data_IF_350654242419
#
_entry.id   IF_350654242419
#
_cell.length_a   1.000
_cell.length_b   1.000
_cell.length_c   1.000
_cell.angle_alpha   90.00
_cell.angle_beta   90.00
_cell.angle_gamma   90.00
#
_symmetry.space_group_name_H-M   'P 1'
#
loop_
_entity.id
_entity.type
_entity.pdbx_description
1 polymer ?
#
# COMPACT_ATOMS: atom_id res chain seq x y z
N UNK A 1 25.01 34.18 -18.73
CA UNK A 1 24.08 33.73 -18.40
C UNK A 1 24.53 33.06 -16.94
N UNK A 2 23.99 33.65 -16.24
CA UNK A 2 23.96 32.78 -14.58
C UNK A 2 23.11 32.14 -14.57
N UNK A 3 23.15 30.95 -14.50
CA UNK A 3 22.83 29.87 -14.55
C UNK A 3 21.37 29.53 -13.78
N UNK A 4 20.29 28.93 -14.49
CA UNK A 4 18.70 28.98 -14.01
C UNK A 4 19.07 28.26 -12.31
N UNK A 5 19.56 28.49 -11.46
CA UNK A 5 19.64 27.87 -10.14
C UNK A 5 18.31 26.93 -10.00
N UNK A 6 17.81 26.24 -10.30
CA UNK A 6 16.83 24.76 -9.61
C UNK A 6 16.51 24.95 -8.39
N UNK A 7 16.97 25.88 -7.66
CA UNK A 7 17.14 25.39 -5.96
C UNK A 7 15.35 24.77 -5.83
N UNK A 8 14.62 23.34 -5.35
CA UNK A 8 13.64 23.49 -5.03
C UNK A 8 13.47 24.24 -3.84
N UNK A 9 12.64 25.06 -3.06
CA UNK A 9 11.86 25.38 -2.16
C UNK A 9 12.09 23.93 -1.03
N UNK A 10 12.50 24.30 0.61
CA UNK A 10 12.69 23.08 1.45
C UNK A 10 11.90 22.74 1.53
N UNK A 11 11.53 21.21 1.42
CA UNK A 11 10.54 20.59 1.94
C UNK A 11 9.83 20.66 3.51
N UNK A 12 8.60 20.84 3.10
CA UNK A 12 7.73 21.18 4.38
C UNK A 12 7.42 19.75 5.38
N UNK A 13 7.71 20.04 6.50
CA UNK A 13 7.31 19.60 7.39
C UNK A 13 6.35 19.38 8.64
N UNK A 14 5.38 18.86 8.31
CA UNK A 14 3.81 19.29 9.65
C UNK A 14 3.99 18.30 10.63
N UNK A 15 4.94 17.69 10.79
CA UNK A 15 4.82 16.25 12.27
C UNK A 15 4.91 14.82 11.41
N UNK A 16 4.02 14.83 10.15
CA UNK A 16 3.62 13.22 9.61
C UNK A 16 4.63 13.00 8.93
N UNK A 17 5.28 11.87 8.78
CA UNK A 17 6.10 10.90 7.54
C UNK A 17 7.75 11.48 7.64
N UNK A 18 7.87 11.80 9.05
CA UNK A 18 9.23 12.08 9.47
C UNK A 18 10.49 11.65 8.40
N UNK A 19 10.17 10.18 8.09
CA UNK A 19 11.71 9.57 7.85
C UNK A 19 12.34 10.04 6.16
N UNK A 20 10.06 10.50 5.36
CA UNK A 20 10.04 10.96 4.31
C UNK A 20 11.00 12.37 4.25
N UNK A 21 10.72 13.06 5.09
CA UNK A 21 10.97 14.20 5.04
C UNK A 21 12.40 14.49 5.22
N UNK A 22 12.92 13.63 6.34
CA UNK A 22 14.19 13.63 6.45
C UNK A 22 15.02 13.31 5.03
N UNK A 23 15.22 12.29 4.40
CA UNK A 23 15.21 12.32 3.34
C UNK A 23 15.53 13.24 2.69
N UNK A 24 14.42 13.70 2.21
CA UNK A 24 14.22 15.36 1.31
C UNK A 24 14.83 16.08 1.74
N UNK A 25 15.10 16.63 3.01
CA UNK A 25 15.49 17.50 3.14
C UNK A 25 17.31 17.72 3.38
N UNK A 26 17.62 16.26 3.42
CA UNK A 26 19.11 16.05 3.68
C UNK A 26 19.60 15.84 2.18
N UNK A 27 18.70 15.80 1.00
CA UNK A 27 19.39 15.46 -0.03
C UNK A 27 19.26 17.08 -0.37
N UNK A 28 18.36 18.09 -0.28
CA UNK A 28 18.31 19.47 -0.18
C UNK A 28 19.09 20.03 0.46
N UNK A 29 19.79 20.09 1.37
CA UNK A 29 21.13 20.37 2.40
C UNK A 29 22.38 20.10 1.45
N UNK A 30 22.43 18.46 1.14
CA UNK A 30 23.52 18.12 0.46
C UNK A 30 23.53 19.24 -0.62
N UNK A 31 22.67 19.33 -1.30
CA UNK A 31 22.30 20.07 -2.53
C UNK A 31 22.65 21.98 -2.59
N UNK A 32 22.63 22.51 -1.17
CA UNK A 32 23.10 23.89 -0.97
C UNK A 32 24.85 23.79 -0.30
N UNK A 33 25.41 22.29 -0.16
CA UNK A 33 26.60 22.54 0.47
C UNK A 33 26.44 22.72 1.91
N UNK A 34 25.40 21.96 2.40
CA UNK A 34 24.66 22.93 4.12
C UNK A 34 25.17 21.64 5.03
N UNK A 35 24.57 20.44 4.46
CA UNK A 35 24.75 18.85 5.09
C UNK A 35 25.92 18.87 6.22
N UNK A 36 26.96 19.04 5.99
CA UNK A 36 28.11 19.10 6.26
C UNK A 36 28.14 19.84 8.28
N UNK A 37 27.79 21.10 8.23
CA UNK A 37 26.59 22.02 8.99
C UNK A 37 26.41 21.11 10.16
N UNK A 38 24.87 20.54 9.20
CA UNK A 38 24.13 20.15 9.76
C UNK A 38 24.65 18.60 11.09
N UNK A 39 25.82 18.03 10.54
CA UNK A 39 26.24 17.01 10.63
C UNK A 39 27.50 17.10 11.93
N UNK A 40 27.93 17.62 11.74
CA UNK A 40 29.27 17.98 12.82
C UNK A 40 29.22 19.16 13.35
N UNK A 41 28.73 20.14 12.51
CA UNK A 41 28.59 21.89 13.46
C UNK A 41 30.15 22.27 13.84
N UNK A 42 30.71 22.07 12.56
CA UNK A 42 32.28 22.52 12.67
C UNK A 42 32.64 23.97 13.22
N UNK A 43 32.75 23.80 14.61
CA UNK A 43 33.47 25.33 15.30
C UNK A 43 34.59 25.44 14.62
N UNK A 44 34.90 26.49 13.65
CA UNK A 44 35.82 26.92 13.54
C UNK A 44 36.75 27.72 14.08
N UNK A 45 38.22 26.90 14.99
CA UNK A 45 38.76 27.53 15.40
C UNK A 45 39.29 28.42 15.17
N UNK A 46 39.63 29.56 16.02
CA UNK A 46 40.16 30.86 15.48
C UNK A 46 41.61 30.79 16.13
N UNK A 47 42.75 30.43 15.12
CA UNK A 47 44.16 30.67 15.58
C UNK A 47 44.27 31.90 15.89
N UNK A 48 45.65 32.68 16.53
CA UNK A 48 46.30 33.72 16.74
C UNK A 48 46.67 34.47 15.80
N UNK A 49 46.78 33.57 14.57
CA UNK A 49 47.86 34.35 13.00
C UNK A 49 47.09 33.77 12.18
N UNK A 50 45.67 34.63 11.95
CA UNK A 50 44.43 34.60 11.17
C UNK A 50 45.31 34.83 9.73
N UNK A 51 45.75 33.77 8.84
CA UNK A 51 45.73 34.42 7.47
C UNK A 51 44.48 35.19 6.78
N UNK A 52 44.36 36.12 5.47
CA UNK A 52 43.24 36.40 4.84
C UNK A 52 42.31 35.17 4.55
N UNK A 53 43.00 34.11 4.12
CA UNK A 53 42.38 33.00 3.75
C UNK A 53 41.23 32.45 4.62
N UNK A 54 42.20 31.89 5.76
CA UNK A 54 41.43 31.75 6.95
C UNK A 54 40.59 33.02 7.35
N UNK A 55 40.59 33.74 7.40
CA UNK A 55 39.48 34.63 7.87
C UNK A 55 38.39 34.73 7.14
N UNK A 56 38.64 34.47 5.19
CA UNK A 56 37.48 34.35 4.90
C UNK A 56 36.98 32.76 4.87
N UNK A 57 37.35 32.02 5.02
CA UNK A 57 36.89 30.52 5.00
C UNK A 57 35.81 30.54 6.62
N UNK A 58 36.45 31.24 7.97
CA UNK A 58 35.99 31.53 9.31
C UNK A 58 34.21 32.01 8.98
N UNK A 59 34.89 33.20 8.06
CA UNK A 59 33.59 34.16 7.72
C UNK A 59 32.52 33.54 6.95
N UNK A 60 32.64 32.24 5.91
CA UNK A 60 32.14 31.55 5.21
C UNK A 60 31.24 30.47 5.80
N UNK A 61 32.15 29.88 6.60
CA UNK A 61 31.98 28.86 7.67
C UNK A 61 30.83 29.72 8.61
N UNK A 62 30.60 30.39 9.03
CA UNK A 62 29.39 31.03 9.98
C UNK A 62 27.96 31.47 8.91
N UNK A 63 28.58 32.18 7.80
CA UNK A 63 27.43 32.48 7.14
C UNK A 63 26.78 30.68 6.69
N UNK A 64 26.90 30.04 6.56
CA UNK A 64 27.09 28.49 5.99
C UNK A 64 25.93 28.06 7.36
N UNK A 65 26.56 28.27 8.31
CA UNK A 65 25.36 27.86 9.83
C UNK A 65 24.61 28.37 9.80
N UNK A 66 24.75 30.07 9.82
CA UNK A 66 23.18 30.77 9.85
C UNK A 66 22.74 30.46 8.47
N UNK A 67 23.19 29.85 7.44
CA UNK A 67 21.93 29.52 6.29
C UNK A 67 20.98 27.86 6.46
N UNK A 68 22.10 27.33 6.93
CA UNK A 68 21.63 25.86 7.46
C UNK A 68 20.41 25.89 8.29
N UNK A 69 20.85 26.80 9.42
CA UNK A 69 19.80 26.87 10.62
C UNK A 69 17.71 27.02 9.99
N UNK A 70 18.46 28.75 9.22
CA UNK A 70 17.24 29.40 8.24
C UNK A 70 16.73 28.16 7.30
N UNK A 71 17.22 26.86 6.85
CA UNK A 71 16.65 26.15 5.93
C UNK A 71 16.11 25.18 6.87
N UNK A 72 16.68 25.04 7.96
CA UNK A 72 15.52 23.89 8.96
C UNK A 72 14.23 24.55 9.43
N UNK A 73 14.53 26.05 9.75
CA UNK A 73 13.33 26.30 10.42
C UNK A 73 12.47 26.79 9.20
N UNK A 74 12.69 27.06 8.04
CA UNK A 74 11.88 27.06 6.76
C UNK A 74 11.13 26.19 6.01
N UNK A 75 11.77 24.83 6.28
CA UNK A 75 11.52 23.52 6.15
C UNK A 75 9.92 22.83 7.04
N UNK A 76 9.96 23.89 7.93
CA UNK A 76 9.23 22.77 9.08
C UNK A 76 7.70 23.71 9.28
N UNK A 77 6.63 23.54 9.81
CA UNK A 77 5.26 24.01 9.81
C UNK A 77 5.75 24.79 11.70
N UNK A 78 4.93 25.75 11.87
CA UNK A 78 4.73 26.55 12.96
C UNK A 78 5.00 26.11 14.08
N UNK A 79 3.94 24.55 14.26
CA UNK A 79 3.64 23.80 14.84
C UNK A 79 5.23 22.91 15.34
N UNK A 80 5.52 22.19 14.59
CA UNK A 80 7.18 21.98 14.67
C UNK A 80 7.64 22.41 14.97
N UNK A 81 8.18 23.88 14.61
CA UNK A 81 9.07 25.00 14.91
C UNK A 81 8.75 25.25 16.20
N UNK A 82 7.85 25.14 17.22
CA UNK A 82 7.97 25.34 19.03
C UNK A 82 9.03 24.52 19.16
N UNK A 83 9.45 23.02 18.69
CA UNK A 83 10.06 22.29 19.24
C UNK A 83 11.46 22.41 19.42
N UNK A 84 12.23 23.35 18.27
CA UNK A 84 13.27 23.37 18.11
C UNK A 84 13.42 25.37 17.67
N UNK A 85 12.48 25.77 18.44
CA UNK A 85 13.13 27.46 18.67
C UNK A 85 13.84 27.86 19.10
N UNK A 86 14.64 27.24 20.49
CA UNK A 86 15.41 27.81 20.95
C UNK A 86 16.72 26.47 21.05
N UNK A 87 16.80 26.10 19.85
CA UNK A 87 18.12 25.45 19.55
C UNK A 87 18.62 26.61 18.71
N UNK A 88 20.05 26.27 19.14
CA UNK A 88 21.34 27.34 18.96
C UNK A 88 21.92 27.06 17.75
N UNK A 89 22.02 25.52 17.54
CA UNK A 89 22.75 25.08 15.76
C UNK A 89 22.06 24.21 15.52
N UNK A 90 22.57 24.54 13.82
CA UNK A 90 21.54 23.55 12.91
C UNK A 90 21.38 22.15 13.11
N UNK A 91 22.47 21.55 13.74
CA UNK A 91 22.70 20.30 14.39
C UNK A 91 21.95 20.16 15.67
N UNK A 92 21.64 20.80 16.63
CA UNK A 92 20.98 20.68 17.61
C UNK A 92 19.50 20.66 17.42
N UNK A 93 18.42 21.52 16.36
CA UNK A 93 17.57 21.47 15.71
C UNK A 93 16.87 20.31 14.81
N UNK A 94 18.12 19.47 14.45
CA UNK A 94 17.81 18.37 13.47
C UNK A 94 17.76 17.09 14.71
N UNK A 95 19.08 17.15 15.54
CA UNK A 95 18.77 15.96 16.44
C UNK A 95 17.82 15.74 17.10
N UNK A 96 17.02 17.05 17.71
CA UNK A 96 15.78 17.33 18.32
C UNK A 96 14.71 17.17 17.33
N UNK A 97 14.26 16.99 16.24
CA UNK A 97 13.43 17.20 15.54
C UNK A 97 13.77 15.25 15.28
N UNK A 98 14.93 14.63 15.53
CA UNK A 98 14.96 13.03 15.05
C UNK A 98 14.28 12.57 16.32
N UNK A 99 14.71 13.29 17.83
CA UNK A 99 14.05 12.59 19.08
C UNK A 99 12.61 12.59 18.64
N UNK A 100 12.75 13.78 18.56
CA UNK A 100 10.86 13.79 18.71
C UNK A 100 10.00 13.55 17.77
N UNK A 101 10.34 12.59 16.32
CA UNK A 101 9.43 12.38 15.15
C UNK A 101 9.54 11.34 14.50
N UNK A 102 10.81 10.29 15.22
CA UNK A 102 11.89 9.14 14.82
C UNK A 102 12.13 8.31 16.45
N UNK A 103 11.79 9.04 17.36
CA UNK A 103 11.95 8.40 19.04
C UNK A 103 13.14 8.19 19.35
N UNK A 104 13.75 7.52 20.00
CA UNK A 104 15.17 7.02 20.07
C UNK A 104 15.26 5.73 19.75
N UNK A 105 16.38 5.16 19.76
CA UNK A 105 16.69 3.73 18.83
C UNK A 105 16.53 2.81 19.71
N UNK A 106 16.19 2.86 20.94
CA UNK A 106 15.47 1.63 21.28
C UNK A 106 14.05 1.35 20.66
N UNK A 107 12.95 2.22 20.83
CA UNK A 107 11.88 2.79 20.20
C UNK A 107 12.11 2.25 18.60
N UNK A 108 12.67 2.37 18.00
CA UNK A 108 13.12 2.14 16.55
C UNK A 108 13.88 0.43 16.50
N UNK A 109 14.96 0.24 17.42
CA UNK A 109 15.41 -1.26 17.24
C UNK A 109 13.68 -1.92 17.64
N UNK A 110 12.82 -1.45 18.52
CA UNK A 110 11.44 -2.40 18.96
C UNK A 110 10.45 -2.58 17.22
N UNK A 111 10.74 -1.43 16.59
CA UNK A 111 9.64 -1.29 15.38
C UNK A 111 10.13 -1.84 14.80
N UNK A 112 11.20 -2.47 14.15
CA UNK A 112 12.45 -2.83 12.96
C UNK A 112 11.95 -4.59 13.65
N UNK A 113 11.93 -4.87 15.30
CA UNK A 113 11.95 -6.56 15.36
C UNK A 113 10.32 -6.61 15.23
N UNK A 114 9.08 -5.94 15.32
CA UNK A 114 7.80 -6.21 15.53
C UNK A 114 7.57 -6.32 13.75
N UNK A 115 8.19 -5.31 12.75
CA UNK A 115 7.98 -5.72 11.20
C UNK A 115 8.28 -6.75 10.79
N UNK A 116 9.60 -6.95 11.57
CA UNK A 116 9.99 -8.60 10.74
C UNK A 116 9.78 -9.90 11.31
N UNK A 117 8.94 -9.64 12.53
CA UNK A 117 8.09 -10.88 12.65
C UNK A 117 6.61 -10.41 11.88
N UNK A 118 6.11 -9.18 12.00
CA UNK A 118 4.59 -9.46 10.60
C UNK A 118 5.20 -10.16 9.26
N UNK A 119 6.56 -9.53 8.53
CA UNK A 119 6.68 -10.11 8.05
C UNK A 119 6.87 -11.71 7.85
N UNK A 120 7.55 -12.45 8.66
CA UNK A 120 7.85 -13.68 9.19
C UNK A 120 6.44 -14.44 8.99
N UNK A 121 5.42 -13.71 9.94
CA UNK A 121 4.05 -14.45 10.53
C UNK A 121 2.87 -13.89 9.02
N UNK A 122 3.05 -13.19 8.16
CA UNK A 122 2.78 -12.75 7.31
C UNK A 122 2.16 -13.81 5.76
N UNK A 123 1.37 -14.62 5.97
CA UNK A 123 0.73 -15.52 5.01
C UNK A 123 -0.05 -15.12 4.41
N UNK A 124 -0.67 -15.58 3.28
CA UNK A 124 -1.98 -15.23 1.75
C UNK A 124 -3.26 -15.65 2.95
N UNK A 125 -4.41 -15.40 2.90
CA UNK A 125 -5.67 -15.80 3.43
C UNK A 125 -6.26 -16.89 1.95
N UNK A 126 -6.89 -17.43 2.73
CA UNK A 126 -8.07 -18.78 1.70
C UNK A 126 -8.79 -17.68 0.37
N UNK A 127 -9.45 -16.95 1.46
CA UNK A 127 -9.99 -16.19 0.54
C UNK A 127 -9.41 -14.48 -0.18
N UNK A 128 -8.11 -14.43 0.00
CA UNK A 128 -7.22 -13.40 -0.39
C UNK A 128 -6.68 -13.63 -1.57
N UNK A 129 -6.96 -12.52 -2.01
CA UNK A 129 -6.32 -12.49 -3.69
C UNK A 129 -5.28 -12.20 -4.36
N UNK A 130 -4.31 -12.67 -4.79
CA UNK A 130 -2.96 -12.48 -5.20
C UNK A 130 -2.24 -10.94 -4.97
N UNK A 131 -3.51 -9.96 -5.62
CA UNK A 131 -2.82 -8.73 -5.31
C UNK A 131 -3.16 -7.99 -3.81
N UNK A 132 -4.15 -7.79 -3.16
CA UNK A 132 -4.35 -7.68 -2.30
C UNK A 132 -3.18 -8.26 -0.96
N UNK A 133 -2.80 -9.62 -1.01
CA UNK A 133 -1.83 -10.22 -0.29
C UNK A 133 -0.71 -9.51 -0.47
N UNK A 134 -0.29 -9.12 -2.15
CA UNK A 134 1.33 -8.81 -2.52
C UNK A 134 1.22 -7.27 -1.93
N UNK A 135 -0.03 -6.09 -1.48
CA UNK A 135 -0.17 -4.95 -1.04
C UNK A 135 0.05 -5.13 0.41
N UNK A 136 -0.61 -5.83 0.94
CA UNK A 136 0.02 -6.56 2.48
C UNK A 136 1.48 -6.45 2.88
N UNK A 137 1.95 -7.54 1.28
CA UNK A 137 3.22 -7.96 1.81
C UNK A 137 4.32 -6.60 1.63
N UNK A 138 4.17 -5.94 0.37
CA UNK A 138 4.82 -4.46 0.22
C UNK A 138 4.54 -3.46 1.04
N UNK A 139 3.71 -3.46 1.82
CA UNK A 139 3.31 -2.67 2.63
C UNK A 139 4.28 -2.54 4.06
N UNK A 140 4.31 -4.24 4.54
CA UNK A 140 5.28 -4.22 5.05
C UNK A 140 6.89 -4.10 4.75
N UNK A 141 6.89 -4.54 3.44
CA UNK A 141 8.00 -4.27 3.22
C UNK A 141 8.94 -2.76 3.05
N UNK A 142 7.97 -1.78 2.49
CA UNK A 142 8.12 -0.38 2.69
C UNK A 142 8.46 0.34 4.10
N UNK A 143 7.58 -0.43 4.92
CA UNK A 143 7.82 0.36 6.34
C UNK A 143 9.08 0.01 6.88
N UNK A 144 9.92 -1.48 6.67
CA UNK A 144 11.23 -1.75 6.75
C UNK A 144 11.92 -1.00 6.25
N UNK A 145 12.31 -0.97 4.71
CA UNK A 145 13.05 -0.15 4.07
C UNK A 145 13.31 1.54 4.55
N UNK A 146 11.71 2.08 5.14
CA UNK A 146 11.85 4.08 5.79
C UNK A 146 11.97 3.81 6.64
N UNK A 147 12.62 2.65 8.07
CA UNK A 147 13.10 2.42 9.12
C UNK A 147 14.76 2.35 8.67
N UNK A 148 15.19 2.17 6.97
CA UNK A 148 16.51 2.09 6.79
C UNK A 148 16.70 0.91 7.04
N UNK A 149 16.27 -0.10 7.06
CA UNK A 149 16.59 -1.69 7.41
C UNK A 149 16.35 -2.07 5.70
N UNK A 150 17.67 -2.82 5.65
CA UNK A 150 17.56 -3.25 3.46
C UNK A 150 16.75 -5.03 4.32
N UNK A 151 16.06 -5.35 3.01
CA UNK A 151 15.56 -6.33 3.05
C UNK A 151 15.71 -6.47 1.51
N UNK A 152 16.42 -7.64 1.14
CA UNK A 152 16.84 -7.86 -0.11
C UNK A 152 15.64 -8.51 -1.14
N UNK A 153 15.88 -8.33 -2.34
CA UNK A 153 14.36 -8.69 -3.30
C UNK A 153 13.97 -10.40 -3.13
N UNK A 154 15.29 -10.79 -3.17
CA UNK A 154 15.46 -12.12 -3.40
C UNK A 154 14.63 -12.98 -1.98
N UNK A 155 14.55 -12.09 -0.69
CA UNK A 155 13.99 -12.78 0.62
C UNK A 155 12.70 -12.20 0.22
N UNK A 156 12.45 -11.46 0.21
CA UNK A 156 10.45 -11.39 -0.34
C UNK A 156 10.23 -12.22 -1.53
N UNK A 157 10.94 -12.51 -2.60
CA UNK A 157 10.05 -13.73 -3.50
C UNK A 157 10.41 -14.83 -2.63
N UNK A 158 11.64 -15.52 -2.29
CA UNK A 158 10.98 -16.22 -1.24
C UNK A 158 9.98 -16.46 -0.38
N UNK A 159 9.35 -15.13 0.40
CA UNK A 159 8.48 -15.13 1.52
C UNK A 159 7.36 -15.41 0.55
N UNK A 160 6.99 -14.96 -0.50
CA UNK A 160 5.78 -15.30 -1.28
C UNK A 160 5.72 -16.34 -1.75
N UNK A 161 6.96 -17.78 -2.25
CA UNK A 161 6.74 -18.61 -2.41
C UNK A 161 6.27 -19.60 -1.46
N UNK A 162 6.84 -19.69 0.04
CA UNK A 162 6.64 -20.19 1.09
C UNK A 162 5.17 -19.60 1.92
N UNK A 163 4.25 -18.91 1.65
CA UNK A 163 3.50 -18.03 2.11
C UNK A 163 2.03 -18.30 1.61
N UNK A 164 2.06 -18.45 0.22
CA UNK A 164 0.81 -19.07 -0.77
C UNK A 164 0.40 -20.18 0.14
N UNK A 165 -1.07 -20.10 -0.58
CA UNK A 165 -1.77 -21.72 0.20
C UNK A 165 -1.55 -22.58 -0.66
N UNK A 166 -2.36 -24.07 -0.52
CA UNK A 166 -1.64 -25.16 -1.15
C UNK A 166 -2.55 -25.21 -3.00
N UNK A 167 -3.17 -23.86 -3.33
CA UNK A 167 -4.19 -23.97 -4.59
C UNK A 167 -2.51 -23.54 -5.23
N UNK A 168 -2.00 -22.71 -4.98
CA UNK A 168 -0.98 -22.22 -5.94
C UNK A 168 0.62 -23.47 -6.24
N UNK A 169 0.49 -24.73 -5.63
CA UNK A 169 1.36 -25.23 -5.37
C UNK A 169 1.97 -25.68 -6.40
N UNK A 170 0.73 -26.23 -7.46
CA UNK A 170 1.41 -26.70 -8.71
C UNK A 170 1.55 -26.00 -9.32
N UNK A 171 1.86 -24.26 -9.50
CA UNK A 171 2.17 -23.11 -10.67
C UNK A 171 3.48 -23.36 -9.73
N UNK A 172 3.75 -23.74 -8.67
CA UNK A 172 4.66 -22.71 -7.73
C UNK A 172 5.84 -24.16 -8.74
N UNK A 173 5.66 -25.06 -8.10
CA UNK A 173 6.40 -26.52 -8.98
C UNK A 173 6.59 -26.21 -10.27
N UNK A 174 6.08 -25.63 -11.59
CA UNK A 174 6.04 -25.13 -12.49
C UNK A 174 7.02 -24.53 -12.71
N UNK A 175 7.24 -23.14 -11.86
CA UNK A 175 8.27 -22.10 -11.82
C UNK A 175 9.42 -22.35 -11.84
N UNK A 176 9.30 -23.49 -10.69
CA UNK A 176 10.77 -24.02 -10.12
C UNK A 176 11.46 -24.68 -10.85
N UNK A 177 10.98 -25.91 -11.88
CA UNK A 177 11.31 -26.56 -13.04
C UNK A 177 11.87 -25.71 -14.25
N UNK A 178 11.27 -24.86 -14.66
CA UNK A 178 11.37 -23.74 -15.14
C UNK A 178 12.27 -22.88 -15.81
N UNK A 179 12.72 -22.07 -14.32
CA UNK A 179 13.22 -20.73 -14.40
C UNK A 179 14.17 -21.26 -12.82
N UNK A 180 14.98 -20.09 -12.82
CA UNK A 180 16.00 -20.24 -12.23
C UNK A 180 15.34 -18.78 -11.04
N UNK A 181 14.87 -19.49 -9.49
CA UNK A 181 14.19 -18.78 -9.07
C UNK A 181 15.32 -18.03 -8.06
N UNK A 182 16.47 -17.72 -8.24
CA UNK A 182 17.42 -16.86 -7.63
C UNK A 182 16.98 -15.38 -8.58
N UNK A 183 16.91 -15.62 -9.92
CA UNK A 183 17.00 -14.53 -11.03
C UNK A 183 15.43 -13.66 -10.91
N UNK A 184 14.36 -14.31 -10.44
CA UNK A 184 13.30 -14.14 -10.80
C UNK A 184 13.04 -12.89 -9.64
N UNK A 185 12.17 -12.15 -10.93
CA UNK A 185 12.07 -10.83 -9.77
C UNK A 185 10.75 -10.82 -9.59
N UNK A 186 10.05 -9.62 -8.30
CA UNK A 186 8.78 -9.95 -7.34
C UNK A 186 7.81 -9.59 -8.39
N UNK A 187 7.64 -8.71 -9.50
CA UNK A 187 6.60 -8.20 -10.29
C UNK A 187 6.56 -9.40 -11.18
N UNK A 188 7.39 -10.19 -11.96
CA UNK A 188 7.26 -11.62 -12.73
C UNK A 188 6.40 -12.84 -11.46
N UNK A 189 6.87 -13.02 -10.57
CA UNK A 189 5.92 -13.55 -9.57
C UNK A 189 4.83 -13.06 -9.38
N UNK A 190 4.68 -12.23 -9.30
CA UNK A 190 3.32 -11.57 -9.21
C UNK A 190 2.08 -11.71 -10.33
N UNK A 191 2.56 -11.37 -11.48
CA UNK A 191 2.20 -11.55 -12.86
C UNK A 191 1.99 -12.74 -12.78
N UNK A 192 2.92 -14.07 -13.13
CA UNK A 192 2.62 -15.08 -13.40
C UNK A 192 1.34 -15.78 -12.05
N UNK A 193 1.39 -15.34 -10.67
CA UNK A 193 0.39 -15.96 -9.58
C UNK A 193 -0.83 -15.04 -10.36
N UNK A 194 -1.23 -13.80 -10.50
CA UNK A 194 -2.58 -13.13 -11.18
C UNK A 194 -2.93 -14.23 -12.01
N UNK A 195 -2.06 -14.54 -13.47
CA UNK A 195 -2.25 -14.70 -14.66
C UNK A 195 -3.03 -16.53 -14.34
N UNK A 196 -2.66 -16.79 -13.45
CA UNK A 196 -2.80 -18.33 -12.89
C UNK A 196 -4.50 -18.23 -12.11
N UNK A 197 -4.49 -17.20 -10.83
CA UNK A 197 -5.80 -16.88 -10.12
C UNK A 197 -6.92 -16.54 -11.09
N UNK A 198 -6.94 -15.88 -12.00
CA UNK A 198 -7.47 -15.82 -13.34
C UNK A 198 -8.30 -16.31 -13.98
N UNK A 199 -7.31 -17.09 -14.66
CA UNK A 199 -7.73 -19.09 -15.05
C UNK A 199 -8.52 -19.44 -14.51
N UNK A 200 -7.88 -19.57 -13.33
CA UNK A 200 -9.02 -20.49 -12.60
C UNK A 200 -10.10 -20.16 -11.93
N UNK A 201 -10.51 -18.70 -12.27
CA UNK A 201 -11.87 -17.88 -11.63
C UNK A 201 -12.77 -18.19 -12.62
N UNK A 202 -12.44 -17.86 -14.56
CA UNK A 202 -12.83 -17.80 -15.31
C UNK A 202 -13.49 -19.89 -15.13
N UNK A 203 -12.20 -20.52 -14.92
CA UNK A 203 -12.61 -22.08 -15.39
C UNK A 203 -13.92 -22.49 -13.93
N UNK A 204 -13.79 -21.69 -13.02
CA UNK A 204 -14.75 -22.06 -11.80
C UNK A 204 -15.93 -21.22 -11.91
N UNK A 205 -16.43 -19.85 -13.00
CA UNK A 205 -17.58 -19.43 -13.45
C UNK A 205 -18.27 -20.37 -14.25
N UNK A 206 -16.94 -21.01 -15.68
CA UNK A 206 -17.47 -21.53 -16.76
C UNK A 206 -18.36 -23.25 -16.09
N UNK A 207 -17.57 -23.88 -14.76
CA UNK A 207 -18.16 -25.02 -14.06
C UNK A 207 -18.89 -24.66 -13.57
N UNK A 208 -19.55 -23.66 -12.86
CA UNK A 208 -20.91 -23.17 -12.30
C UNK A 208 -21.80 -23.28 -13.32
N UNK A 209 -21.70 -22.16 -14.15
CA UNK A 209 -22.59 -21.96 -15.44
C UNK A 209 -22.67 -23.25 -16.03
N UNK A 210 -21.85 -24.21 -16.18
CA UNK A 210 -22.43 -25.67 -16.90
C UNK A 210 -23.04 -26.59 -15.80
N UNK A 211 -22.93 -26.53 -14.44
CA UNK A 211 -23.29 -27.28 -13.31
C UNK A 211 -24.80 -26.76 -12.97
N UNK A 212 -25.50 -25.07 -13.38
CA UNK A 212 -26.79 -24.28 -13.63
C UNK A 212 -27.33 -24.62 -14.81
N UNK A 213 -26.55 -25.18 -15.82
CA UNK A 213 -27.02 -25.61 -17.06
C UNK A 213 -27.61 -27.14 -17.11
N UNK A 214 -26.17 -28.15 -16.19
CA UNK A 214 -26.73 -29.56 -16.33
C UNK A 214 -28.33 -29.86 -15.46
N UNK A 215 -28.45 -28.90 -14.30
CA UNK A 215 -29.44 -29.23 -13.52
C UNK A 215 -30.67 -28.74 -14.33
N UNK A 216 -30.83 -27.64 -15.17
CA UNK A 216 -31.65 -27.69 -15.64
C UNK A 216 -31.79 -28.58 -16.78
N UNK A 217 -31.10 -28.69 -17.55
CA UNK A 217 -30.94 -29.55 -18.28
C UNK A 217 -31.81 -31.25 -17.74
N UNK A 218 -31.30 -31.20 -16.76
CA UNK A 218 -32.04 -32.75 -15.87
C UNK A 218 -33.52 -32.32 -14.99
N UNK A 219 -33.61 -31.24 -15.12
CA UNK A 219 -35.32 -30.60 -14.77
C UNK A 219 -36.14 -30.90 -16.10
N UNK A 220 -35.37 -30.34 -17.04
CA UNK A 220 -35.70 -30.43 -18.43
C UNK A 220 -36.22 -31.97 -18.79
N UNK A 221 -35.12 -33.16 -18.39
CA UNK A 221 -35.31 -34.23 -18.73
C UNK A 221 -36.12 -35.28 -17.86
N UNK A 222 -36.37 -34.60 -16.63
CA UNK A 222 -37.22 -35.49 -15.28
C UNK A 222 -38.79 -34.93 -15.45
N UNK A 223 -39.23 -33.83 -16.16
CA UNK A 223 -40.60 -33.31 -15.95
C UNK A 223 -41.65 -33.10 -17.60
N UNK A 224 -41.77 -33.88 -18.30
CA UNK A 224 -42.33 -33.83 -19.40
C UNK A 224 -43.96 -33.64 -18.40
N UNK A 225 -43.74 -32.39 -18.37
CA UNK A 225 -45.44 -31.73 -18.02
C UNK A 225 -44.86 -30.16 -19.39
N UNK A 226 -45.24 -29.74 -20.60
CA UNK A 226 -44.84 -29.24 -21.43
C UNK A 226 -45.35 -27.64 -20.78
N UNK A 227 -45.09 -26.13 -20.92
CA UNK A 227 -44.96 -25.46 -20.61
C UNK A 227 -46.32 -24.52 -20.62
N UNK A 228 -47.05 -25.49 -21.96
CA UNK A 228 -48.22 -25.24 -22.75
C UNK A 228 -49.30 -25.78 -21.89
N UNK A 229 -48.88 -26.67 -21.39
CA UNK A 229 -49.84 -28.01 -20.58
C UNK A 229 -50.43 -26.91 -19.10
N UNK A 230 -49.18 -26.14 -18.49
CA UNK A 230 -49.15 -25.43 -17.23
C UNK A 230 -50.05 -24.78 -17.75
N UNK A 231 -49.59 -23.70 -18.82
CA UNK A 231 -50.67 -22.51 -18.99
C UNK A 231 -52.21 -23.07 -19.39
N UNK A 232 -52.82 -24.14 -20.19
CA UNK A 232 -53.42 -24.72 -20.59
C UNK A 232 -54.44 -25.00 -19.15
N UNK A 233 -54.41 -25.11 -18.52
CA UNK A 233 -54.70 -25.62 -16.62
C UNK A 233 -55.11 -24.61 -16.24
N UNK A 234 -53.70 -23.19 -16.17
CA UNK A 234 -53.92 -21.72 -15.50
C UNK A 234 -55.24 -21.16 -16.22
N UNK A 235 -55.59 -21.45 -17.53
CA UNK A 235 -56.37 -20.48 -18.01
C UNK A 235 -58.04 -21.01 -17.96
N UNK A 236 -57.90 -22.62 -17.80
CA UNK A 236 -58.85 -23.49 -17.09
C UNK A 236 -59.58 -23.15 -16.04
N UNK A 237 -58.69 -22.93 -14.68
CA UNK A 237 -58.83 -22.57 -13.59
C UNK A 237 -59.69 -20.81 -13.48
N UNK A 238 -58.58 -20.14 -14.57
CA UNK A 238 -59.81 -18.39 -14.14
C UNK A 238 -60.29 -18.35 -15.07
N UNK A 239 -61.05 -19.52 -15.81
CA UNK A 239 -62.47 -19.54 -16.61
C UNK A 239 -63.36 -19.75 -15.67
N UNK A 240 -63.10 -20.85 -14.39
CA UNK A 240 -63.80 -21.68 -14.04
C UNK A 240 -64.34 -20.50 -12.58
N UNK A 241 -63.41 -19.20 -12.32
CA UNK A 241 -63.35 -18.46 -11.10
C UNK A 241 -64.31 -17.31 -11.50
N UNK A 242 -64.29 -17.30 -13.06
CA UNK A 242 -64.90 -16.00 -13.76
C UNK A 242 -66.68 -16.25 -13.75
N UNK A 243 -66.53 -17.80 -13.90
CA UNK A 243 -67.94 -18.16 -14.29
C UNK A 243 -68.42 -18.46 -12.93
N UNK A 244 -67.65 -18.71 -11.90
CA UNK A 244 -68.58 -18.51 -10.03
C UNK A 244 -68.26 -17.77 -9.81
N UNK A 245 -67.42 -16.43 -10.10
CA UNK A 245 -68.12 -15.23 -9.61
C UNK A 245 -68.99 -14.42 -9.97
N UNK A 246 -69.46 -14.87 -11.32
CA UNK A 246 -70.60 -14.26 -12.13
C UNK A 246 -72.09 -15.11 -11.68
N UNK A 247 -71.80 -16.50 -11.39
CA UNK A 247 -73.05 -17.14 -11.01
C UNK A 247 -73.12 -16.77 -9.22
N UNK A 248 -72.28 -16.24 -8.34
CA UNK A 248 -72.15 -15.65 -7.32
C UNK A 248 -72.76 -14.26 -7.17
N UNK A 249 -72.57 -13.33 -8.30
CA UNK A 249 -72.88 -11.77 -8.31
C UNK A 249 -74.28 -12.24 -8.90
N UNK A 250 -75.13 -13.11 -9.53
CA UNK A 250 -76.02 -13.47 -9.92
C UNK A 250 -77.11 -13.87 -8.80
N UNK A 251 -76.57 -15.12 -8.09
CA UNK A 251 -77.29 -15.09 -7.08
C UNK A 251 -77.54 -13.94 -5.73
N UNK A 252 -76.67 -13.46 -5.34
CA UNK A 252 -76.82 -12.04 -4.87
C UNK A 252 -77.59 -11.10 -5.24
N UNK A 253 -77.47 -10.94 -6.19
CA UNK A 253 -78.48 -10.05 -6.93
C UNK A 253 -80.03 -10.21 -7.08
N UNK A 254 -80.38 -11.94 -6.78
CA UNK A 254 -82.02 -12.37 -7.11
C UNK A 254 -82.32 -12.06 -5.44
N UNK A 255 -81.75 -12.28 -4.45
CA UNK A 255 -82.01 -12.20 -3.46
C UNK A 255 -82.56 -10.87 -2.84
N UNK A 256 -82.26 -9.36 -3.92
CA UNK A 256 -82.89 -8.19 -3.22
C UNK A 256 -84.22 -7.60 -4.14
N UNK A 257 -84.58 -8.27 -4.75
CA UNK A 257 -86.14 -8.09 -5.29
C UNK A 257 -86.76 -8.70 -4.90
#
# INVERSE_FOLDING_TARGET
>A
MPGNNFLSNPPNFTGENYQIWAVKMKSYLDANDLWNVVETDPVPELSEDLTIAEMRAHRDAVKRRSKAMTCIHSAVSDAVFTKIMTCETAKEAWDTLKVAFQGNDRIRQMQVLNLRREFELLRMKDKENIKEYSDRLLNVVNKITLIGEQLPDSRVVEKVLVSLPERFEAKISSLEDSRDLSQMTLPELINALEAQEQRRAIRTEEVIEGAFQVTNEDQIRQGFVSKWDIWREFAKIKEKENIMLRWLMNKMMSNFS
#
